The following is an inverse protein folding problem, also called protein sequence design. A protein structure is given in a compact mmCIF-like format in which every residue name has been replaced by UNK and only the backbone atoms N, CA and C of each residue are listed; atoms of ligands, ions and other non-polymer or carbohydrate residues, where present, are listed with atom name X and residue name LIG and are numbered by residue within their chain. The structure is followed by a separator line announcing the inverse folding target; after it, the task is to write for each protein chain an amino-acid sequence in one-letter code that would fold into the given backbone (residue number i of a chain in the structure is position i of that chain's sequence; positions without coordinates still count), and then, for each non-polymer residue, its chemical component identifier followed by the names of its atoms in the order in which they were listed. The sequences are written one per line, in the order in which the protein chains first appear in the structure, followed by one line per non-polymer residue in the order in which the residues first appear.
data_IF_887646256705
#
_entry.id   IF_887646256705
#
_cell.length_a   1.000
_cell.length_b   1.000
_cell.length_c   1.000
_cell.angle_alpha   90.00
_cell.angle_beta   90.00
_cell.angle_gamma   90.00
#
_symmetry.space_group_name_H-M   'P 1'
#
loop_
_entity.id
_entity.type
_entity.pdbx_description
1 polymer ?
#
# COMPACT_ATOMS: atom_id res chain seq x y z
N UNK A 1 2.93 2.35 9.29
CA UNK A 1 1.96 2.56 8.16
C UNK A 1 1.21 4.06 8.64
N UNK A 2 0.42 4.25 8.26
CA UNK A 2 -0.04 6.11 8.57
C UNK A 2 -1.57 5.90 7.81
N UNK A 3 -3.03 6.21 8.14
CA UNK A 3 -3.34 6.22 7.50
C UNK A 3 -4.38 7.24 7.60
N UNK A 4 -4.37 8.50 6.98
CA UNK A 4 -4.93 9.81 6.72
C UNK A 4 -6.63 9.46 6.00
N UNK A 5 -7.40 10.45 6.84
CA UNK A 5 -8.85 10.65 6.51
C UNK A 5 -9.51 11.64 7.18
N UNK A 6 -8.70 12.88 6.66
CA UNK A 6 -9.08 13.92 6.58
C UNK A 6 -9.62 15.26 5.27
N UNK A 7 -10.13 16.17 5.39
CA UNK A 7 -10.90 17.38 4.66
C UNK A 7 -9.49 17.31 3.78
N UNK A 8 -8.03 17.55 3.95
CA UNK A 8 -7.16 18.13 3.35
C UNK A 8 -6.10 16.57 2.55
N UNK A 9 -6.58 15.43 3.26
CA UNK A 9 -6.34 14.48 2.76
C UNK A 9 -6.22 12.81 3.33
N UNK A 10 -6.96 12.61 2.01
CA UNK A 10 -7.41 10.97 2.16
C UNK A 10 -5.94 10.06 1.40
N UNK A 11 -4.96 8.81 2.37
CA UNK A 11 -3.85 8.78 2.01
C UNK A 11 -3.53 7.35 2.49
N UNK A 12 -2.59 6.32 2.34
CA UNK A 12 -2.42 5.61 3.41
C UNK A 12 -1.11 5.56 2.79
N UNK A 13 -0.09 5.33 4.01
CA UNK A 13 1.49 5.85 3.77
C UNK A 13 2.36 4.38 4.60
N UNK A 14 3.10 3.80 3.79
CA UNK A 14 3.43 2.39 4.12
C UNK A 14 4.88 2.72 4.28
N UNK A 15 5.92 2.68 5.41
CA UNK A 15 7.38 2.65 5.51
C UNK A 15 7.63 1.52 6.74
N UNK A 16 9.02 1.20 5.90
CA UNK A 16 9.88 0.36 6.68
C UNK A 16 10.86 0.39 7.41
N UNK A 17 10.31 0.10 8.73
CA UNK A 17 11.60 0.61 9.71
C UNK A 17 12.86 -0.07 9.87
N UNK A 18 13.09 -1.68 8.98
CA UNK A 18 13.98 -2.56 8.95
C UNK A 18 14.97 -1.83 7.12
N UNK A 19 14.64 -0.84 6.83
CA UNK A 19 15.68 -0.43 5.96
C UNK A 19 14.76 -1.02 4.41
N UNK A 20 13.95 -1.99 4.54
CA UNK A 20 13.47 -2.79 3.06
C UNK A 20 13.05 -1.81 2.18
N UNK A 21 13.73 -1.81 1.30
CA UNK A 21 13.63 -1.25 -0.43
C UNK A 21 12.97 -1.90 -0.71
N UNK A 22 12.15 -1.25 -1.75
CA UNK A 22 10.59 -2.06 -2.71
C UNK A 22 10.98 -1.67 -3.81
N UNK A 23 11.79 -2.62 -5.10
CA UNK A 23 11.80 -2.50 -6.17
C UNK A 23 10.64 -2.53 -7.40
N UNK A 24 10.60 -1.76 -8.36
CA UNK A 24 9.73 -2.12 -9.95
C UNK A 24 9.21 -3.28 -9.63
N UNK A 25 7.89 -3.65 -9.91
CA UNK A 25 7.17 -5.29 -9.52
C UNK A 25 7.21 -5.85 -8.13
N UNK A 26 8.12 -5.38 -7.45
CA UNK A 26 8.12 -6.06 -6.19
C UNK A 26 6.15 -5.85 -5.35
N UNK A 27 5.96 -6.79 -5.05
CA UNK A 27 4.20 -6.30 -4.43
C UNK A 27 4.45 -6.67 -2.91
N UNK A 28 3.76 -5.60 -2.01
CA UNK A 28 4.09 -5.46 -0.61
C UNK A 28 2.47 -5.87 -0.17
N UNK A 29 2.57 -7.07 0.86
CA UNK A 29 1.19 -7.18 1.86
C UNK A 29 1.64 -7.13 3.11
N UNK A 30 0.52 -5.92 3.46
CA UNK A 30 0.27 -5.70 5.18
C UNK A 30 -0.61 -6.37 5.93
N UNK A 31 0.00 -7.19 6.74
CA UNK A 31 -0.63 -8.33 7.46
C UNK A 31 -1.48 -7.71 8.45
N UNK A 32 -2.71 -8.10 8.91
CA UNK A 32 -3.38 -8.08 9.94
C UNK A 32 -5.02 -7.60 9.74
N UNK A 33 -5.99 -7.72 9.89
CA UNK A 33 -7.33 -6.84 9.96
C UNK A 33 -7.43 -5.91 9.07
N UNK A 34 -8.63 -5.36 8.45
CA UNK A 34 -8.84 -3.68 8.12
C UNK A 34 -8.55 -2.59 8.77
N UNK A 35 -8.06 -1.92 8.43
CA UNK A 35 -7.99 -0.89 9.37
C UNK A 35 -8.83 0.52 8.56
N UNK A 36 -9.83 1.09 9.61
CA UNK A 36 -10.35 2.27 8.86
C UNK A 36 -9.99 3.14 9.73
N UNK A 37 -9.40 4.58 9.14
CA UNK A 37 -9.74 6.00 9.89
C UNK A 37 -10.85 6.55 9.76
N UNK A 38 -11.90 6.93 10.84
CA UNK A 38 -12.45 7.77 11.04
C UNK A 38 -12.05 9.54 10.32
N UNK A 39 -13.32 9.61 9.20
CA UNK A 39 -13.51 11.31 9.07
C UNK A 39 -12.84 12.08 10.44
N UNK A 40 -11.63 13.00 9.59
CA UNK A 40 -11.12 13.68 11.01
C UNK A 40 -9.88 13.25 11.55
N UNK A 41 -9.77 11.71 11.03
CA UNK A 41 -8.66 11.30 12.12
C UNK A 41 -7.33 10.58 11.39
N UNK A 42 -6.28 10.84 12.07
CA UNK A 42 -4.94 9.85 10.86
C UNK A 42 -4.74 8.69 12.52
N UNK A 43 -4.81 7.64 11.91
CA UNK A 43 -4.24 6.29 12.12
C UNK A 43 -2.64 6.35 12.16
N UNK A 44 -2.35 5.68 13.42
CA UNK A 44 -0.43 5.15 12.73
C UNK A 44 -0.61 3.49 13.59
N UNK A 45 -0.39 3.08 13.02
CA UNK A 45 0.10 1.34 13.26
C UNK A 45 1.08 0.71 12.83
N UNK A 46 2.44 0.03 13.82
CA UNK A 46 3.10 -0.84 13.16
C UNK A 46 2.68 -2.15 12.81
N UNK A 47 3.02 -2.51 11.49
CA UNK A 47 2.39 -4.18 11.33
C UNK A 47 3.64 -4.55 10.59
N UNK A 48 3.46 -6.43 10.27
CA UNK A 48 4.03 -7.10 9.47
C UNK A 48 3.96 -6.65 8.18
N UNK A 49 5.01 -6.67 7.17
CA UNK A 49 4.70 -6.81 5.55
C UNK A 49 5.92 -7.32 5.19
N UNK A 50 4.95 -8.48 3.99
CA UNK A 50 5.46 -9.51 3.11
C UNK A 50 5.74 -8.72 1.85
N UNK A 51 7.54 -8.47 1.24
CA UNK A 51 7.66 -8.08 0.15
C UNK A 51 7.65 -9.49 -0.67
N UNK A 52 6.81 -9.53 -1.71
CA UNK A 52 7.43 -10.48 -2.78
C UNK A 52 8.04 -9.55 -3.88
N UNK A 53 9.00 -10.53 -4.38
CA UNK A 53 9.92 -10.01 -4.95
C UNK A 53 9.61 -10.27 -6.62
N UNK A 54 9.55 -9.48 -7.38
CA UNK A 54 9.57 -9.68 -8.97
C UNK A 54 10.95 -10.81 -9.19
N UNK A 55 10.49 -11.11 -10.02
CA UNK A 55 11.33 -12.41 -10.84
C UNK A 55 11.74 -11.52 -11.94
N UNK A 56 13.38 -11.85 -12.48
CA UNK A 56 14.17 -11.63 -13.04
C UNK A 56 13.50 -11.10 -14.27
N UNK A 57 13.13 -12.13 -15.06
CA UNK A 57 12.17 -11.65 -16.22
C UNK A 57 11.23 -10.43 -16.36
N UNK A 58 10.02 -10.49 -15.05
CA UNK A 58 9.60 -9.43 -14.87
C UNK A 58 10.20 -8.37 -14.56
N UNK A 59 11.40 -8.00 -13.71
CA UNK A 59 11.82 -6.82 -13.81
C UNK A 59 12.56 -6.60 -15.04
N UNK A 60 12.82 -7.18 -16.18
CA UNK A 60 13.76 -6.98 -17.22
C UNK A 60 12.48 -6.62 -18.36
N UNK A 61 11.27 -7.21 -18.08
CA UNK A 61 9.78 -6.88 -19.14
C UNK A 61 9.40 -5.40 -18.29
N UNK A 62 9.16 -5.18 -17.14
CA UNK A 62 9.08 -3.92 -16.21
C UNK A 62 10.33 -3.01 -16.87
N UNK A 63 11.23 -3.25 -16.70
CA UNK A 63 12.46 -2.09 -17.38
C UNK A 63 12.29 -1.59 -19.14
N UNK A 64 11.78 -2.95 -19.79
CA UNK A 64 11.98 -3.04 -21.12
C UNK A 64 10.21 -2.30 -21.33
N UNK A 65 9.54 -2.60 -21.07
CA UNK A 65 7.90 -1.92 -21.49
C UNK A 65 7.75 -0.86 -20.67
N UNK A 66 8.42 -0.51 -19.43
CA UNK A 66 8.91 0.72 -19.21
C UNK A 66 7.69 1.68 -18.28
N UNK A 67 6.74 2.01 -18.93
CA UNK A 67 5.69 2.52 -18.61
C UNK A 67 4.37 2.50 -18.09
N UNK A 68 3.99 0.81 -18.61
CA UNK A 68 2.78 0.82 -18.89
C UNK A 68 1.91 -0.19 -17.44
N UNK A 69 2.89 -0.53 -16.47
CA UNK A 69 2.83 -1.28 -15.44
C UNK A 69 2.36 -0.05 -14.67
N UNK A 70 1.22 0.92 -14.34
CA UNK A 70 0.52 1.38 -13.51
C UNK A 70 1.12 0.80 -11.83
N UNK A 71 1.81 1.72 -11.33
CA UNK A 71 1.62 1.52 -9.87
C UNK A 71 0.20 1.30 -9.54
N UNK A 72 -0.56 0.49 -9.87
CA UNK A 72 -1.97 -0.08 -8.92
C UNK A 72 -1.98 0.71 -7.97
N UNK A 73 -2.48 1.80 -7.38
CA UNK A 73 -2.80 2.02 -6.39
C UNK A 73 -3.86 0.77 -5.83
N UNK A 74 -3.20 0.43 -4.33
CA UNK A 74 -3.50 -0.94 -3.87
C UNK A 74 -5.05 -0.74 -3.87
N UNK A 75 -5.98 -1.19 -4.13
CA UNK A 75 -7.90 -0.84 -4.00
C UNK A 75 -7.93 -0.59 -2.75
N UNK A 76 -8.24 -0.01 -2.11
CA UNK A 76 -8.57 0.33 -0.51
C UNK A 76 -10.17 -0.19 -1.01
N UNK A 77 -10.63 -1.67 -0.71
CA UNK A 77 -11.80 -1.60 -1.00
C UNK A 77 -11.99 -1.28 0.93
N UNK A 78 -12.73 -0.29 0.53
CA UNK A 78 -13.79 0.25 1.44
C UNK A 78 -15.16 -0.26 1.89
N UNK A 79 -14.88 -1.24 2.70
CA UNK A 79 -16.63 -1.85 3.02
C UNK A 79 -17.49 -0.96 3.55
N UNK A 80 -17.97 0.22 2.66
CA UNK A 80 -19.27 0.97 3.75
C UNK A 80 -20.45 -0.19 4.35
N UNK A 81 -19.31 0.29 5.62
CA UNK A 81 -20.36 -0.66 6.88
C UNK A 81 -21.57 0.15 6.80
N UNK A 82 -22.71 0.03 5.76
CA UNK A 82 -24.63 0.64 5.91
C UNK A 82 -24.51 0.93 7.89
N UNK A 83 -24.38 2.22 8.02
CA UNK A 83 -25.06 2.49 9.06
C UNK A 83 -26.27 2.19 8.85
N UNK A 84 -26.70 1.08 9.49
CA UNK A 84 -28.31 0.78 10.13
C UNK A 84 -28.67 1.40 11.65
#
# INVERSE_FOLDING_TARGET
MTISHRFEELSAHVKFNNGAVVHPGDSVQVEGPEIMAPYGVCVEEQRMATITRASKIERLWTRSTGDFEFMELCEFSFSEGVLS
#
